data_IF_981774444353
#
_entry.id   IF_981774444353
#
_cell.length_a   1.000
_cell.length_b   1.000
_cell.length_c   1.000
_cell.angle_alpha   90.00
_cell.angle_beta   90.00
_cell.angle_gamma   90.00
#
_symmetry.space_group_name_H-M   'P 1'
#
loop_
_entity.id
_entity.type
_entity.pdbx_description
1 polymer ?
#
# COMPACT_ATOMS: atom_id res chain seq x y z
N UNK A 1 -13.17 -8.41 24.53
CA UNK A 1 -14.53 -8.09 23.61
C UNK A 1 -14.07 -6.97 22.51
N UNK A 2 -13.81 -6.32 22.54
CA UNK A 2 -13.35 -5.28 21.52
C UNK A 2 -11.95 -5.55 20.93
N UNK A 3 -11.57 -5.84 21.46
CA UNK A 3 -9.43 -6.16 21.56
C UNK A 3 -9.18 -7.50 21.11
N UNK A 4 -10.32 -8.40 21.20
CA UNK A 4 -9.98 -9.62 20.79
C UNK A 4 -10.58 -9.70 19.16
N UNK A 5 -11.62 -9.01 19.32
CA UNK A 5 -12.64 -8.69 17.79
C UNK A 5 -11.41 -8.31 16.55
N UNK A 6 -11.08 -7.06 17.17
CA UNK A 6 -9.76 -6.47 16.33
C UNK A 6 -8.58 -7.02 16.18
N UNK A 7 -8.16 -8.21 17.12
CA UNK A 7 -7.20 -9.05 16.85
C UNK A 7 -7.66 -9.78 15.75
N UNK A 8 -8.67 -10.50 16.19
CA UNK A 8 -9.14 -11.52 15.01
C UNK A 8 -9.14 -11.08 13.39
N UNK A 9 -9.49 -9.65 13.11
CA UNK A 9 -9.40 -8.95 11.73
C UNK A 9 -8.36 -8.57 11.02
N UNK A 10 -7.37 -8.07 12.48
CA UNK A 10 -5.92 -7.78 12.08
C UNK A 10 -5.25 -8.85 11.52
N UNK A 11 -5.50 -10.35 11.67
CA UNK A 11 -5.02 -11.38 11.02
C UNK A 11 -5.01 -11.99 9.98
N UNK A 12 -6.67 -11.74 9.45
CA UNK A 12 -7.66 -11.54 8.25
C UNK A 12 -7.18 -10.53 7.46
N UNK A 13 -6.81 -9.77 7.91
CA UNK A 13 -6.26 -8.61 6.56
C UNK A 13 -5.11 -8.64 6.44
N UNK A 14 -4.07 -9.39 7.13
CA UNK A 14 -2.88 -9.63 7.07
C UNK A 14 -2.78 -10.58 6.32
N UNK A 15 -3.32 -11.88 6.00
CA UNK A 15 -3.63 -12.89 5.50
C UNK A 15 -4.09 -12.02 3.70
N UNK A 16 -5.02 -11.58 3.58
CA UNK A 16 -5.70 -10.81 2.10
C UNK A 16 -4.18 -9.89 1.66
N UNK A 17 -3.61 -9.34 2.66
CA UNK A 17 -2.53 -8.29 1.74
C UNK A 17 -1.71 -8.61 1.78
N UNK A 18 -0.95 -9.91 2.36
CA UNK A 18 0.18 -10.96 1.86
C UNK A 18 0.02 -11.79 0.78
N UNK A 19 -1.33 -11.88 0.63
CA UNK A 19 -1.86 -12.25 -0.71
C UNK A 19 -1.18 -11.70 -2.50
N UNK A 20 -1.26 -10.68 -2.26
CA UNK A 20 -0.68 -9.47 -3.14
C UNK A 20 0.90 -9.20 -3.42
N UNK A 21 1.81 -10.38 -2.26
CA UNK A 21 2.86 -10.29 -2.78
C UNK A 21 3.43 -10.57 -3.67
N UNK A 22 4.37 -10.43 -4.41
CA UNK A 22 4.41 -10.58 -5.95
C UNK A 22 4.15 -10.20 -6.77
N UNK A 23 2.66 -10.05 -6.78
CA UNK A 23 1.90 -9.48 -7.77
C UNK A 23 2.16 -8.11 -7.98
N UNK A 24 1.72 -7.46 -9.47
CA UNK A 24 1.70 -6.19 -10.05
C UNK A 24 0.40 -5.87 -9.48
N UNK A 25 0.36 -4.38 -9.05
CA UNK A 25 -0.72 -3.83 -8.78
C UNK A 25 -1.17 -2.50 -9.16
N UNK A 26 -2.51 -1.69 -9.72
CA UNK A 26 -2.26 -0.55 -9.82
C UNK A 26 -2.74 0.81 -8.90
N UNK A 27 -1.66 1.33 -8.53
CA UNK A 27 -2.02 2.15 -7.50
C UNK A 27 -1.98 3.71 -8.21
N UNK A 28 -2.87 4.34 -7.28
CA UNK A 28 -3.06 5.81 -7.65
C UNK A 28 -2.04 6.67 -6.66
N UNK A 29 -0.96 7.26 -7.26
CA UNK A 29 -0.36 8.28 -6.45
C UNK A 29 -0.97 9.45 -5.74
N UNK A 30 -1.13 9.72 -4.74
CA UNK A 30 -2.09 10.68 -3.70
C UNK A 30 -0.53 11.74 -3.16
N UNK A 31 0.83 11.13 -3.10
CA UNK A 31 1.56 12.18 -2.27
C UNK A 31 2.97 11.35 -2.40
N UNK A 32 3.94 12.32 -2.60
CA UNK A 32 5.25 11.72 -2.94
C UNK A 32 5.88 13.08 -1.50
N UNK A 33 6.53 11.98 -0.94
CA UNK A 33 7.56 13.05 0.14
C UNK A 33 8.70 12.91 0.15
N UNK A 34 9.15 14.51 -0.11
CA UNK A 34 10.65 14.26 0.19
C UNK A 34 11.51 14.28 1.29
N UNK A 35 12.24 13.31 1.08
CA UNK A 35 13.36 12.66 1.99
C UNK A 35 14.92 12.30 1.35
N UNK A 36 15.74 11.68 2.68
CA UNK A 36 17.09 10.68 1.74
C UNK A 36 16.69 10.09 0.87
N UNK A 37 15.37 9.35 0.18
CA UNK A 37 15.11 8.44 -0.33
C UNK A 37 13.53 9.31 -0.70
N UNK A 38 13.14 8.87 -2.30
CA UNK A 38 11.91 9.15 -2.88
C UNK A 38 10.59 8.10 -2.26
N UNK A 39 9.68 8.46 -1.79
CA UNK A 39 9.02 8.02 -0.93
C UNK A 39 7.70 8.39 -1.86
N UNK A 40 6.75 7.44 -2.84
CA UNK A 40 5.31 7.76 -3.12
C UNK A 40 4.50 7.05 -2.29
N UNK A 41 2.94 7.75 -1.81
CA UNK A 41 2.11 7.46 -0.91
C UNK A 41 0.85 7.08 -2.12
N UNK A 42 0.30 6.08 -2.30
CA UNK A 42 -0.95 6.29 -3.14
C UNK A 42 -1.57 5.45 -2.25
N UNK A 43 -2.74 4.68 -2.92
CA UNK A 43 -4.04 3.83 -2.77
C UNK A 43 -4.00 2.62 -3.87
N UNK A 44 -4.80 1.39 -3.38
CA UNK A 44 -5.28 0.74 -4.83
C UNK A 44 -6.82 1.27 -4.59
N UNK A 45 -7.39 0.79 -6.21
CA UNK A 45 -8.52 0.80 -6.32
C UNK A 45 -10.11 0.36 -4.97
N UNK A 46 -9.57 -0.12 -4.10
CA UNK A 46 -9.70 -1.26 -3.35
C UNK A 46 -9.67 -0.27 -2.13
N UNK A 47 -9.19 1.02 -1.82
CA UNK A 47 -8.80 1.48 -0.12
C UNK A 47 -9.76 3.01 -0.66
N UNK A 48 -10.51 3.49 0.05
CA UNK A 48 -10.91 4.86 0.79
C UNK A 48 -9.74 5.45 1.06
N UNK A 49 -9.84 7.11 0.70
CA UNK A 49 -8.63 7.87 0.98
C UNK A 49 -9.08 8.42 2.39
N UNK A 50 -7.30 8.92 2.59
CA UNK A 50 -7.69 8.26 4.63
C UNK A 50 -7.94 7.41 5.40
N UNK A 51 -8.82 6.71 5.12
CA UNK A 51 -9.46 5.84 5.98
C UNK A 51 -8.69 3.99 5.82
N UNK A 52 -8.29 4.41 4.42
CA UNK A 52 -8.06 2.77 4.69
C UNK A 52 -6.42 2.89 4.38
N UNK A 53 -5.89 1.39 3.78
CA UNK A 53 -4.54 1.02 3.69
C UNK A 53 -3.71 2.09 2.55
N UNK A 54 -2.50 2.26 2.86
CA UNK A 54 -2.09 2.90 2.01
C UNK A 54 -1.01 1.90 1.40
N UNK A 55 -0.24 2.17 -0.32
CA UNK A 55 0.49 1.68 -0.82
C UNK A 55 1.99 2.64 -0.71
N UNK A 56 3.00 2.25 -0.53
CA UNK A 56 4.04 2.97 -0.14
C UNK A 56 5.26 2.11 -1.28
N UNK A 57 5.61 3.31 -2.37
CA UNK A 57 6.32 3.03 -3.46
C UNK A 57 7.48 3.85 -3.06
N UNK A 58 8.76 3.11 -3.05
CA UNK A 58 9.79 3.38 -3.33
C UNK A 58 10.65 3.94 -4.33
N UNK A 59 10.44 5.47 -4.58
CA UNK A 59 10.47 5.44 -6.15
C UNK A 59 11.01 6.94 -6.90
N UNK A 60 11.46 7.40 -7.47
CA UNK A 60 12.20 8.41 -8.18
C UNK A 60 10.88 9.13 -9.29
N UNK A 61 10.25 8.21 -10.16
CA UNK A 61 9.70 7.93 -11.45
C UNK A 61 7.81 8.55 -10.90
N UNK A 62 7.35 8.50 -10.23
CA UNK A 62 6.37 8.56 -9.75
C UNK A 62 5.86 10.45 -9.89
N UNK A 63 4.65 10.48 -10.14
CA UNK A 63 4.00 11.67 -10.09
C UNK A 63 2.49 11.56 -9.15
N UNK A 64 2.09 12.37 -8.67
CA UNK A 64 0.59 12.83 -7.94
C UNK A 64 -0.58 12.84 -8.83
N UNK A 65 -1.64 12.46 -8.93
CA UNK A 65 -2.86 11.65 -9.85
C UNK A 65 -2.67 10.99 -11.04
N UNK A 66 -1.42 10.37 -10.65
CA UNK A 66 -1.12 9.13 -11.66
C UNK A 66 -1.30 7.79 -10.97
N UNK A 67 -1.58 6.94 -11.89
CA UNK A 67 -1.67 5.46 -11.94
C UNK A 67 -0.42 4.85 -12.09
N UNK A 68 0.14 4.11 -11.36
CA UNK A 68 1.41 3.30 -11.61
C UNK A 68 1.06 1.83 -11.55
N UNK A 69 1.69 0.94 -12.28
CA UNK A 69 2.07 -0.42 -12.07
C UNK A 69 2.85 -0.72 -10.45
N UNK A 70 2.51 -0.92 -10.14
CA UNK A 70 3.50 -1.60 -8.44
C UNK A 70 3.55 -2.88 -8.44
N UNK A 71 4.75 -3.30 -8.34
CA UNK A 71 5.04 -4.95 -8.20
C UNK A 71 5.27 -4.68 -5.93
N UNK A 72 4.09 -5.46 -5.86
CA UNK A 72 4.56 -5.54 -3.98
C UNK A 72 5.23 -6.53 -3.68
N UNK A 73 6.15 -5.88 -3.04
CA UNK A 73 7.42 -6.58 -2.56
C UNK A 73 7.49 -7.01 -0.31
N UNK A 74 6.06 -6.05 -0.29
CA UNK A 74 5.80 -6.19 1.38
C UNK A 74 4.55 -6.32 1.64
N UNK A 75 3.93 -7.09 2.27
CA UNK A 75 2.53 -6.69 3.29
C UNK A 75 2.75 -6.46 4.74
N UNK A 76 1.95 -5.73 5.27
CA UNK A 76 1.86 -5.77 6.41
C UNK A 76 0.26 -5.70 7.14
N UNK A 77 -0.38 -5.46 8.04
CA UNK A 77 -1.83 -6.02 8.50
C UNK A 77 -2.50 -4.82 7.93
N UNK A 78 -2.20 -3.44 7.43
CA UNK A 78 -2.53 -2.59 6.60
C UNK A 78 -2.12 -1.84 5.37
N UNK A 79 -0.36 -1.80 5.22
CA UNK A 79 -0.10 -1.32 4.65
C UNK A 79 0.58 -2.44 3.38
N UNK A 80 0.99 -1.83 2.34
CA UNK A 80 1.39 -2.91 1.50
C UNK A 80 2.77 -1.68 0.88
N UNK A 81 3.67 -2.61 0.44
CA UNK A 81 5.33 -1.84 -0.27
C UNK A 81 5.65 -2.31 -0.64
N UNK A 82 6.38 -1.80 -1.95
CA UNK A 82 6.37 -2.29 -3.54
C UNK A 82 6.91 -0.87 -4.14
N UNK A 83 7.49 -1.46 -5.13
CA UNK A 83 8.34 -0.85 -6.48
C UNK A 83 7.58 -0.67 -7.73
N UNK A 84 8.09 0.32 -8.26
CA UNK A 84 7.49 0.52 -9.77
C UNK A 84 8.30 -0.30 -10.57
N UNK A 85 7.30 -1.27 -11.77
CA UNK A 85 7.73 -2.44 -12.59
C UNK A 85 8.52 -1.59 -13.32
#
# INVERSE_FOLDING_TARGET
RLKELMLTQQSISEEINSSYIGKVIEVLIDEIKSGKAKIAIGRTKRDAPEIDGKVIVRTDKAQVGKFVKVKVTKASEYDLVGEIE
#
